data_IF_795139122930
#
_entry.id   IF_795139122930
#
_cell.length_a   1.000
_cell.length_b   1.000
_cell.length_c   1.000
_cell.angle_alpha   90.00
_cell.angle_beta   90.00
_cell.angle_gamma   90.00
#
_symmetry.space_group_name_H-M   'P 1'
#
loop_
_entity.id
_entity.type
_entity.pdbx_description
1 polymer ?
#
# COMPACT_ATOMS: atom_id res chain seq x y z
N UNK A 1 -4.45 17.15 -27.61
CA UNK A 1 -5.93 16.71 -26.25
C UNK A 1 -5.34 15.00 -26.12
N UNK A 2 -5.10 15.32 -24.69
CA UNK A 2 -4.75 13.81 -24.59
C UNK A 2 -5.84 12.56 -24.54
N UNK A 3 -5.19 11.43 -24.69
CA UNK A 3 -6.30 10.56 -25.08
C UNK A 3 -7.12 9.85 -23.82
N UNK A 4 -8.47 9.43 -23.68
CA UNK A 4 -9.03 8.56 -22.36
C UNK A 4 -7.99 7.89 -21.83
N UNK A 5 -7.39 6.57 -22.24
CA UNK A 5 -6.70 6.28 -21.92
C UNK A 5 -5.50 6.51 -21.24
N UNK A 6 -5.10 7.55 -21.54
CA UNK A 6 -4.23 8.60 -21.14
C UNK A 6 -4.50 8.75 -20.01
N UNK A 7 -5.40 9.48 -19.51
CA UNK A 7 -5.78 9.84 -18.31
C UNK A 7 -6.21 8.71 -17.12
N UNK A 8 -6.55 7.88 -17.62
CA UNK A 8 -6.58 6.36 -17.03
C UNK A 8 -5.32 6.08 -16.61
N UNK A 9 -4.28 6.46 -17.49
CA UNK A 9 -2.94 5.70 -17.11
C UNK A 9 -2.08 7.10 -16.27
N UNK A 10 -2.49 8.25 -16.37
CA UNK A 10 -2.38 9.18 -15.18
C UNK A 10 -3.10 8.63 -13.96
N UNK A 11 -4.10 7.99 -13.62
CA UNK A 11 -4.38 7.49 -12.21
C UNK A 11 -3.43 6.19 -11.90
N UNK A 12 -2.97 5.35 -12.84
CA UNK A 12 -1.81 4.02 -12.12
C UNK A 12 -1.09 4.38 -11.15
N UNK A 13 -0.98 4.08 -10.11
CA UNK A 13 0.25 4.57 -9.14
C UNK A 13 1.55 3.94 -9.65
N UNK A 14 1.51 3.57 -10.89
CA UNK A 14 2.65 2.70 -10.98
C UNK A 14 3.53 3.86 -12.40
N UNK A 15 2.37 4.66 -12.80
CA UNK A 15 2.62 6.37 -13.40
C UNK A 15 2.68 7.39 -12.59
N UNK A 16 1.76 7.16 -11.41
CA UNK A 16 1.94 8.45 -10.57
C UNK A 16 3.43 8.67 -9.84
N UNK A 17 3.89 6.94 -9.52
CA UNK A 17 5.20 6.92 -8.62
C UNK A 17 6.16 7.44 -10.10
N UNK A 18 6.35 6.92 -10.84
CA UNK A 18 7.45 7.52 -12.24
C UNK A 18 7.44 9.34 -12.33
N UNK A 19 6.40 9.70 -12.83
CA UNK A 19 6.13 11.10 -12.66
C UNK A 19 5.87 12.01 -12.01
N UNK A 20 5.58 11.52 -10.53
CA UNK A 20 5.14 12.37 -9.75
C UNK A 20 5.96 11.99 -8.31
N UNK A 21 6.49 10.98 -8.15
CA UNK A 21 6.85 10.42 -7.15
C UNK A 21 6.78 9.54 -6.14
N UNK A 22 6.85 8.83 -4.63
CA UNK A 22 6.31 8.13 -4.09
C UNK A 22 5.23 8.71 -3.16
N UNK A 23 5.23 10.07 -2.66
CA UNK A 23 5.39 11.71 -1.62
C UNK A 23 3.76 11.63 -2.56
N UNK A 24 3.35 11.30 -3.80
CA UNK A 24 2.13 11.34 -4.56
C UNK A 24 1.19 10.71 -4.63
N UNK A 25 1.33 9.45 -4.02
CA UNK A 25 0.93 8.28 -3.65
C UNK A 25 0.08 8.67 -2.07
N UNK A 26 -1.27 7.87 -2.30
CA UNK A 26 -2.25 7.98 -1.15
C UNK A 26 -1.25 6.28 -0.71
N UNK A 27 -1.95 6.16 0.70
CA UNK A 27 -1.42 4.87 1.66
C UNK A 27 -1.96 3.89 0.68
N UNK A 28 -3.57 3.91 0.16
CA UNK A 28 -4.51 2.85 -0.50
C UNK A 28 -3.63 2.75 -2.27
N UNK A 29 -3.01 3.52 -2.75
CA UNK A 29 -2.07 3.34 -3.93
C UNK A 29 -0.73 2.64 -3.51
N UNK A 30 -0.09 2.97 -2.74
CA UNK A 30 1.37 2.75 -1.77
C UNK A 30 0.71 0.88 -1.45
N UNK A 31 -0.26 0.53 -0.85
CA UNK A 31 -0.35 -0.74 -0.51
C UNK A 31 -0.82 -1.41 -1.51
N UNK A 32 -1.28 -1.04 -2.44
CA UNK A 32 -2.28 -1.32 -3.87
C UNK A 32 -0.63 -1.97 -4.09
N UNK A 33 0.56 -1.57 -4.38
CA UNK A 33 1.79 -1.92 -4.95
C UNK A 33 2.59 -2.66 -4.72
N UNK A 34 2.20 -2.83 -3.00
CA UNK A 34 3.01 -3.75 -2.49
C UNK A 34 2.32 -5.05 -2.57
N UNK A 35 1.18 -5.12 -3.11
CA UNK A 35 0.39 -6.36 -3.21
C UNK A 35 0.05 -6.58 -4.33
N UNK A 36 0.34 -5.95 -5.47
CA UNK A 36 0.20 -6.33 -6.58
C UNK A 36 0.92 -7.20 -7.64
N UNK A 37 0.58 -8.71 -7.76
CA UNK A 37 0.79 -9.98 -8.06
C UNK A 37 0.59 -10.31 -9.16
N UNK A 38 -0.14 -9.65 -9.94
CA UNK A 38 -0.12 -9.77 -11.43
C UNK A 38 -1.74 -10.27 -11.93
N UNK A 39 -2.27 -9.54 -10.28
CA UNK A 39 -3.85 -9.62 -10.17
C UNK A 39 -4.67 -8.53 -10.82
N UNK A 40 -3.80 -7.48 -11.55
CA UNK A 40 -4.36 -6.34 -12.23
C UNK A 40 -4.47 -5.14 -11.32
N UNK A 41 -3.75 -4.27 -11.77
CA UNK A 41 -3.60 -2.84 -10.71
C UNK A 41 -5.29 -2.25 -10.39
N UNK A 42 -6.35 -2.63 -10.83
CA UNK A 42 -7.31 -2.43 -10.62
C UNK A 42 -8.17 -3.39 -9.06
N UNK A 43 -7.93 -4.23 -9.25
CA UNK A 43 -8.23 -5.46 -8.55
C UNK A 43 -7.13 -5.14 -6.92
N UNK A 44 -6.46 -4.52 -7.18
CA UNK A 44 -5.33 -4.65 -6.22
C UNK A 44 -5.19 -3.15 -5.38
N UNK A 45 -5.68 -2.18 -6.04
CA UNK A 45 -6.43 -0.75 -5.32
C UNK A 45 -7.82 -1.27 -5.23
N UNK A 46 -8.75 -2.06 -5.64
CA UNK A 46 -9.39 -2.66 -4.38
C UNK A 46 -9.37 -2.83 -3.14
N UNK A 47 -8.50 -4.11 -3.55
CA UNK A 47 -7.94 -4.92 -1.81
C UNK A 47 -7.04 -4.24 -1.25
N UNK A 48 -6.62 -2.86 -1.47
CA UNK A 48 -5.76 -1.98 -0.57
C UNK A 48 -6.62 -1.44 -0.27
N UNK A 49 -7.90 -1.05 -0.58
CA UNK A 49 -9.37 0.03 -0.38
C UNK A 49 -9.67 -0.49 0.61
N UNK A 50 -9.75 -2.19 0.64
CA UNK A 50 -10.71 -2.81 1.82
C UNK A 50 -9.70 -3.26 2.87
N UNK A 51 -8.72 -3.27 2.96
CA UNK A 51 -7.64 -3.25 4.19
C UNK A 51 -7.65 -1.68 5.16
N UNK A 52 -7.42 -1.25 4.42
CA UNK A 52 -7.25 0.69 4.64
C UNK A 52 -8.32 1.00 5.32
N UNK A 53 -9.53 0.24 4.69
CA UNK A 53 -11.10 0.56 5.51
C UNK A 53 -11.40 0.00 6.86
N UNK A 54 -10.94 -1.64 6.67
CA UNK A 54 -10.53 -2.38 7.93
C UNK A 54 -9.97 -1.53 8.85
N UNK A 55 -8.72 -0.92 8.68
CA UNK A 55 -7.89 -0.03 9.24
C UNK A 55 -8.29 1.12 9.95
N UNK A 56 -9.29 1.72 9.66
CA UNK A 56 -10.11 2.85 9.37
C UNK A 56 -9.28 4.40 9.20
N UNK A 57 -8.10 3.91 7.62
CA UNK A 57 -7.66 4.78 7.00
C UNK A 57 -6.25 5.21 7.83
N UNK A 58 -5.81 4.28 8.74
CA UNK A 58 -4.85 4.83 8.91
C UNK A 58 -3.37 3.37 9.22
N UNK A 59 -2.37 3.81 9.09
CA UNK A 59 -1.18 2.85 9.03
C UNK A 59 -0.91 2.03 10.06
N UNK A 60 -1.36 3.11 11.25
CA UNK A 60 -1.09 2.36 12.81
C UNK A 60 -2.01 1.24 13.26
N UNK A 61 -3.19 1.54 12.60
CA UNK A 61 -4.37 -0.08 13.12
C UNK A 61 -3.76 -0.92 11.62
N UNK A 62 -3.26 -0.66 10.32
CA UNK A 62 -3.42 -1.72 9.24
C UNK A 62 -1.62 -2.89 10.23
N UNK A 63 -1.25 -1.63 10.90
CA UNK A 63 0.07 -2.78 11.27
C UNK A 63 -0.30 -3.73 12.90
N UNK A 64 -1.59 -3.20 13.56
CA UNK A 64 -2.06 -4.37 14.51
C UNK A 64 -3.14 -5.20 13.92
N UNK A 65 -3.07 -5.36 12.80
CA UNK A 65 -4.46 -6.44 11.89
C UNK A 65 -3.27 -7.83 11.83
N UNK A 66 -4.25 -9.05 12.48
CA UNK A 66 -3.58 -10.15 12.32
C UNK A 66 -3.59 -10.91 10.62
N UNK A 67 -2.65 -11.62 10.14
CA UNK A 67 -3.16 -12.28 9.16
C UNK A 67 -4.29 -12.88 8.85
N UNK A 68 -5.17 -13.11 9.88
CA UNK A 68 -6.64 -14.00 9.15
C UNK A 68 -7.69 -12.28 9.08
N UNK A 69 -7.42 -11.56 10.22
CA UNK A 69 -8.01 -9.84 10.11
C UNK A 69 -8.16 -9.07 8.44
N UNK A 70 -6.39 -9.72 7.52
CA UNK A 70 -6.67 -9.57 6.43
C UNK A 70 -6.93 -10.09 5.46
N UNK A 71 -6.74 -11.63 5.86
CA UNK A 71 -7.32 -12.42 4.92
C UNK A 71 -8.97 -12.65 4.62
N UNK A 72 -10.01 -12.03 5.14
CA UNK A 72 -10.99 -11.44 5.08
C UNK A 72 -11.52 -10.99 3.57
N UNK A 73 -10.81 -10.38 3.30
CA UNK A 73 -10.42 -9.36 2.00
C UNK A 73 -10.52 -10.29 0.86
N UNK A 74 -11.07 -10.81 0.18
CA UNK A 74 -11.05 -11.29 -1.00
C UNK A 74 -10.19 -11.10 -1.80
N UNK A 75 -9.03 -12.60 -2.17
CA UNK A 75 -7.80 -12.66 -2.63
C UNK A 75 -7.04 -11.49 -1.91
N UNK A 76 -7.06 -11.50 -0.96
CA UNK A 76 -5.58 -11.81 -0.11
C UNK A 76 -5.21 -13.02 0.63
N UNK A 77 -4.88 -13.68 0.15
CA UNK A 77 -4.18 -14.50 0.35
C UNK A 77 -2.93 -14.45 1.43
N UNK A 78 -2.22 -15.60 2.59
CA UNK A 78 -0.60 -15.78 2.80
C UNK A 78 0.23 -14.61 2.12
N UNK A 79 0.59 -15.07 1.01
CA UNK A 79 1.48 -14.04 0.19
C UNK A 79 1.42 -12.57 -0.03
N UNK A 80 0.22 -11.70 0.00
CA UNK A 80 -0.15 -10.36 0.02
C UNK A 80 -0.53 -10.21 1.83
N UNK A 81 -0.88 -10.72 2.29
CA UNK A 81 -0.85 -10.88 3.78
C UNK A 81 0.75 -10.58 4.11
N UNK A 82 1.67 -11.51 4.24
CA UNK A 82 2.86 -11.85 4.33
C UNK A 82 4.04 -10.50 4.05
N UNK A 83 3.53 -9.85 2.37
CA UNK A 83 3.79 -9.13 1.93
C UNK A 83 3.63 -7.41 2.60
N UNK A 84 2.37 -7.30 3.15
CA UNK A 84 1.84 -6.06 3.67
C UNK A 84 2.16 -6.09 5.28
N UNK A 85 2.73 -7.20 6.01
CA UNK A 85 3.57 -7.30 7.35
C UNK A 85 4.59 -7.27 6.56
N UNK A 86 5.33 -7.56 5.70
CA UNK A 86 7.28 -6.87 5.92
C UNK A 86 7.00 -5.37 5.02
N UNK A 87 5.98 -4.77 4.59
CA UNK A 87 6.21 -3.72 4.45
C UNK A 87 6.20 -2.76 5.53
N UNK A 88 5.18 -2.94 6.45
CA UNK A 88 4.83 -2.20 7.64
C UNK A 88 5.93 -2.32 8.70
N UNK A 89 6.69 -3.61 8.74
CA UNK A 89 7.69 -4.05 9.37
C UNK A 89 9.19 -2.99 8.95
N UNK A 90 9.13 -3.21 7.96
CA UNK A 90 10.53 -2.08 7.46
C UNK A 90 10.19 -0.63 7.57
N UNK A 91 8.73 -0.32 7.78
CA UNK A 91 8.48 1.47 8.23
C UNK A 91 8.78 1.35 9.16
N UNK A 92 8.55 0.77 9.89
CA UNK A 92 8.50 0.63 11.55
C UNK A 92 10.67 0.58 12.39
N UNK A 93 10.87 -0.06 11.42
CA UNK A 93 12.77 -0.42 11.89
C UNK A 93 12.95 1.49 11.61
N UNK A 94 12.88 1.49 10.23
CA UNK A 94 13.71 3.15 9.57
C UNK A 94 13.32 4.20 11.09
N UNK A 95 11.80 3.97 10.96
CA UNK A 95 11.07 4.82 12.40
C UNK A 95 11.80 4.64 13.16
N UNK A 96 12.54 3.78 13.94
CA UNK A 96 13.33 3.59 15.22
C UNK A 96 14.85 3.94 14.62
N UNK A 97 15.29 3.70 13.45
CA UNK A 97 16.66 3.89 13.29
C UNK A 97 17.15 5.11 13.13
N UNK A 98 15.83 6.67 12.97
CA UNK A 98 15.81 7.75 12.96
C UNK A 98 15.72 8.25 14.81
N UNK A 99 14.99 7.25 15.52
CA UNK A 99 14.84 7.95 17.05
C UNK A 99 16.57 7.58 17.90
N UNK A 100 17.39 6.97 16.90
CA UNK A 100 18.42 6.55 17.86
C UNK A 100 19.30 8.03 17.17
N UNK A 101 18.95 8.91 16.69
CA UNK A 101 20.07 9.45 16.34
C UNK A 101 19.99 11.49 16.85
N UNK A 102 19.29 11.30 18.15
CA UNK A 102 19.24 12.55 18.61
C UNK A 102 20.26 12.15 20.43
N UNK A 103 21.34 12.23 19.80
CA UNK A 103 22.39 12.82 20.58
C UNK A 103 21.79 14.33 21.13
N UNK A 104 21.82 15.02 21.96
CA UNK A 104 21.99 16.56 22.70
C UNK A 104 20.92 17.49 21.50
#
# INVERSE_FOLDING_TARGET
MKKYNDILADERPEYKAANYGFENLSNTELLSMVINRGAGTKESISQARQLMNIADGKLSNLAKLSMDEMQVVQGIGDCKALAVLAALEIGKRRAREHVARSPT
#
